data_IF_560216699707
#
_entry.id   IF_560216699707
#
_cell.length_a   1.000
_cell.length_b   1.000
_cell.length_c   1.000
_cell.angle_alpha   90.00
_cell.angle_beta   90.00
_cell.angle_gamma   90.00
#
_symmetry.space_group_name_H-M   'P 1'
#
loop_
_entity.id
_entity.type
_entity.pdbx_description
1 polymer ?
#
# COMPACT_ATOMS: atom_id res chain seq x y z
N UNK A 1 -17.20 14.06 8.27
CA UNK A 1 -16.64 14.55 6.76
C UNK A 1 -16.04 14.05 6.36
N UNK A 2 -15.61 13.21 5.22
CA UNK A 2 -14.81 12.49 4.46
C UNK A 2 -13.64 13.76 4.33
N UNK A 3 -12.65 13.41 4.05
CA UNK A 3 -11.28 14.66 4.43
C UNK A 3 -11.05 15.15 2.71
N UNK A 4 -10.86 16.17 2.16
CA UNK A 4 -10.69 16.22 1.18
C UNK A 4 -9.03 16.10 0.77
N UNK A 5 -8.65 15.65 -0.58
CA UNK A 5 -7.22 15.02 -1.15
C UNK A 5 -6.29 16.00 -0.49
N UNK A 6 -6.39 17.47 -0.76
CA UNK A 6 -5.24 17.96 0.10
C UNK A 6 -5.14 17.91 1.53
N UNK A 7 -5.93 17.73 2.38
CA UNK A 7 -6.05 17.71 3.78
C UNK A 7 -5.27 16.45 3.59
N UNK A 8 -5.83 15.18 3.36
CA UNK A 8 -4.86 13.84 3.23
C UNK A 8 -3.55 13.84 3.26
N UNK A 9 -3.38 14.35 1.85
CA UNK A 9 -2.05 14.56 1.47
C UNK A 9 -0.91 15.42 2.47
N UNK A 10 -1.54 16.10 2.47
CA UNK A 10 -1.06 17.13 3.78
C UNK A 10 -0.66 16.57 5.27
N UNK A 11 -1.28 15.81 5.47
CA UNK A 11 -1.55 15.12 6.88
C UNK A 11 -0.46 14.25 6.92
N UNK A 12 -0.65 13.35 5.77
CA UNK A 12 0.66 12.16 5.57
C UNK A 12 2.05 12.82 5.33
N UNK A 13 2.48 14.20 4.60
CA UNK A 13 3.74 14.28 4.72
C UNK A 13 3.51 14.87 6.13
N UNK A 14 3.31 15.86 6.78
CA UNK A 14 3.36 16.34 7.82
C UNK A 14 3.69 14.97 9.31
N UNK A 15 2.85 14.15 8.88
CA UNK A 15 3.62 12.98 10.01
C UNK A 15 4.62 12.22 9.74
N UNK A 16 5.58 12.35 8.58
CA UNK A 16 6.48 11.73 8.21
C UNK A 16 8.24 12.15 8.70
N UNK A 17 8.81 11.23 9.73
CA UNK A 17 9.46 11.41 10.11
C UNK A 17 10.68 12.69 9.57
N UNK A 18 10.65 13.10 8.06
CA UNK A 18 11.66 13.67 7.75
C UNK A 18 10.99 15.35 7.67
N UNK A 19 9.74 14.94 7.79
CA UNK A 19 8.94 16.46 7.58
C UNK A 19 9.85 17.20 7.87
N UNK A 20 9.95 18.67 7.93
CA UNK A 20 10.33 19.82 8.44
C UNK A 20 9.43 21.64 8.01
N UNK A 21 9.09 22.28 9.15
CA UNK A 21 8.04 23.22 8.44
C UNK A 21 8.49 24.00 7.35
N UNK A 22 9.83 24.15 7.30
CA UNK A 22 10.81 24.57 5.83
C UNK A 22 10.41 23.93 4.49
N UNK A 23 9.91 22.50 4.42
CA UNK A 23 9.37 22.12 3.49
C UNK A 23 7.33 22.00 3.00
N UNK A 24 6.84 23.18 3.76
CA UNK A 24 5.80 23.78 3.48
C UNK A 24 5.36 23.72 2.35
N UNK A 25 6.14 24.94 1.25
CA UNK A 25 5.91 24.81 0.17
C UNK A 25 5.73 24.01 -0.96
N UNK A 26 7.15 22.85 -0.07
CA UNK A 26 6.85 21.54 -1.14
C UNK A 26 5.87 20.63 -1.20
N UNK A 27 5.06 20.93 0.01
CA UNK A 27 4.12 20.08 0.04
C UNK A 27 3.01 20.51 -0.61
N UNK A 28 2.97 21.82 -0.54
CA UNK A 28 1.66 22.43 -1.27
C UNK A 28 1.98 22.55 -2.60
N UNK A 29 3.26 22.56 -3.31
CA UNK A 29 3.31 22.02 -4.89
C UNK A 29 3.31 20.97 -5.45
N UNK A 30 3.09 19.88 -4.29
CA UNK A 30 2.49 18.21 -4.81
C UNK A 30 1.68 18.10 -4.67
N UNK A 31 0.55 19.03 -3.82
CA UNK A 31 -1.12 18.63 -3.52
C UNK A 31 -1.35 19.51 -5.01
N UNK A 32 -0.75 20.59 -5.33
CA UNK A 32 -1.39 21.40 -6.52
C UNK A 32 -1.29 20.32 -7.75
N UNK A 33 -0.27 19.56 -7.93
CA UNK A 33 0.03 19.23 -9.10
C UNK A 33 -0.64 17.50 -9.06
N UNK A 34 -0.73 16.69 -8.11
CA UNK A 34 -1.52 15.99 -8.01
C UNK A 34 -3.31 16.10 -9.57
N UNK A 35 -3.53 14.91 -9.87
CA UNK A 35 -4.18 15.15 -10.76
C UNK A 35 -5.52 14.56 -10.09
N UNK A 36 -6.75 14.69 -10.03
CA UNK A 36 -7.83 14.65 -9.75
C UNK A 36 -7.98 13.71 -8.70
N UNK A 37 -8.60 13.34 -7.85
CA UNK A 37 -9.02 11.84 -7.73
C UNK A 37 -9.79 11.13 -8.32
N UNK A 38 -9.63 9.65 -8.19
CA UNK A 38 -10.51 8.81 -9.43
C UNK A 38 -10.95 7.75 -8.26
N UNK A 39 -12.24 7.44 -8.39
CA UNK A 39 -12.84 5.71 -8.00
C UNK A 39 -12.58 5.39 -8.65
N UNK A 40 -12.09 3.83 -8.40
CA UNK A 40 -11.92 2.78 -8.68
C UNK A 40 -12.72 1.41 -8.01
N UNK A 41 -13.61 0.70 -8.34
CA UNK A 41 -14.37 -0.19 -8.07
C UNK A 41 -13.60 -1.29 -7.36
N UNK A 42 -13.53 -2.56 -6.73
CA UNK A 42 -13.47 -3.54 -5.72
C UNK A 42 -12.83 -4.70 -6.96
N UNK A 43 -11.55 -4.99 -7.06
CA UNK A 43 -11.34 -6.12 -8.17
C UNK A 43 -11.00 -5.43 -9.40
N UNK A 44 -10.48 -3.86 -9.20
CA UNK A 44 -9.95 -3.16 -10.41
C UNK A 44 -8.48 -3.51 -10.50
N UNK A 45 -7.89 -3.83 -11.53
CA UNK A 45 -6.51 -3.40 -11.25
C UNK A 45 -6.09 -2.10 -11.59
N UNK A 46 -5.51 -1.78 -11.19
CA UNK A 46 -4.55 -0.27 -11.49
C UNK A 46 -2.86 -0.12 -11.83
N UNK A 47 -2.46 -1.16 -12.04
CA UNK A 47 -1.33 -0.80 -12.57
C UNK A 47 -1.08 -1.82 -13.58
N UNK A 48 -1.58 -1.75 -14.57
CA UNK A 48 -1.39 -2.73 -16.26
C UNK A 48 0.13 -3.17 -16.32
N UNK A 49 0.13 -4.46 -16.49
CA UNK A 49 1.69 -5.37 -17.13
C UNK A 49 2.66 -4.29 -18.10
N UNK A 50 1.83 -3.30 -18.75
CA UNK A 50 2.52 -2.57 -19.82
C UNK A 50 1.78 -1.33 -20.00
N UNK A 51 2.98 -0.42 -21.11
CA UNK A 51 3.78 -0.03 -20.81
C UNK A 51 4.30 0.12 -19.09
N UNK A 52 5.92 0.54 -18.89
CA UNK A 52 5.93 0.60 -17.55
C UNK A 52 5.49 2.07 -17.21
N UNK A 53 4.63 2.58 -15.82
CA UNK A 53 3.85 3.03 -15.27
C UNK A 53 5.13 3.92 -14.76
N UNK A 54 5.35 4.97 -14.60
CA UNK A 54 6.60 5.88 -13.83
C UNK A 54 5.67 6.39 -12.87
N UNK A 55 4.49 6.79 -13.10
CA UNK A 55 3.92 7.42 -12.15
C UNK A 55 4.02 7.29 -10.31
N UNK A 56 3.49 8.58 -9.36
CA UNK A 56 3.61 8.27 -8.61
C UNK A 56 1.40 8.27 -8.11
N UNK A 57 1.38 7.45 -6.89
CA UNK A 57 -0.08 7.50 -6.70
C UNK A 57 0.37 7.73 -4.88
N UNK A 58 -1.20 8.08 -4.55
CA UNK A 58 -1.86 8.57 -3.70
C UNK A 58 -2.73 7.97 -3.19
N UNK A 59 -3.16 6.82 -2.64
CA UNK A 59 -4.28 5.93 -2.00
C UNK A 59 -4.99 6.98 -0.95
N UNK A 60 -6.09 8.07 -1.30
CA UNK A 60 -6.93 8.52 -0.59
C UNK A 60 -7.54 7.72 0.61
N UNK A 61 -8.71 6.72 -0.13
CA UNK A 61 -9.46 5.69 0.76
C UNK A 61 -9.33 4.31 -0.05
N UNK A 62 -9.85 3.46 0.96
CA UNK A 62 -9.77 2.21 0.76
C UNK A 62 -8.77 1.16 1.07
N UNK A 63 -8.16 -0.15 0.56
CA UNK A 63 -7.22 -0.86 0.43
C UNK A 63 -7.01 -1.18 -0.55
N UNK A 64 -5.72 -1.26 -1.00
CA UNK A 64 -5.02 -2.00 -2.32
C UNK A 64 -4.28 -3.64 -1.64
N UNK A 65 -4.69 -4.31 -2.58
CA UNK A 65 -3.28 -5.58 -2.57
C UNK A 65 -2.61 -5.30 -3.48
N UNK A 66 -1.01 -5.50 -3.03
CA UNK A 66 0.12 -5.52 -3.56
C UNK A 66 0.03 -7.46 -4.28
N UNK A 67 0.45 -7.38 -5.39
CA UNK A 67 0.38 -8.81 -5.84
C UNK A 67 1.59 -9.03 -6.85
N UNK A 68 2.52 -10.30 -6.39
CA UNK A 68 3.32 -10.44 -6.92
C UNK A 68 2.80 -11.79 -8.28
N UNK A 69 3.08 -11.83 -9.67
CA UNK A 69 3.10 -12.72 -10.46
C UNK A 69 4.64 -13.53 -10.13
N UNK A 70 4.10 -14.73 -9.77
CA UNK A 70 5.08 -15.88 -9.25
C UNK A 70 5.63 -16.71 -10.77
N UNK A 71 6.87 -16.33 -11.02
CA UNK A 71 7.00 -16.89 -12.60
C UNK A 71 7.47 -18.61 -12.58
N UNK A 72 7.70 -19.17 -11.33
CA UNK A 72 7.78 -20.65 -11.30
C UNK A 72 6.18 -21.09 -10.53
N UNK A 73 5.15 -20.39 -9.84
CA UNK A 73 3.79 -21.22 -9.53
C UNK A 73 2.84 -20.36 -10.46
N UNK A 74 1.76 -20.75 -11.03
CA UNK A 74 0.70 -20.24 -12.22
C UNK A 74 -0.20 -19.73 -11.08
N UNK A 75 0.24 -18.97 -9.69
CA UNK A 75 -0.50 -18.30 -9.52
C UNK A 75 0.28 -16.80 -8.52
N UNK A 76 -0.81 -16.08 -8.30
CA UNK A 76 -0.68 -14.65 -8.05
C UNK A 76 -0.23 -14.98 -6.27
N UNK A 77 1.06 -14.19 -6.03
CA UNK A 77 0.83 -14.03 -4.39
C UNK A 77 0.79 -13.13 -3.98
N UNK A 78 -0.22 -13.23 -2.78
CA UNK A 78 -0.14 -11.57 -1.82
C UNK A 78 0.85 -11.28 -1.26
N UNK A 79 1.39 -10.45 -1.67
CA UNK A 79 2.95 -9.89 -1.14
C UNK A 79 2.30 -8.96 0.01
N UNK A 80 1.91 -7.59 -0.36
CA UNK A 80 1.51 -7.03 0.92
C UNK A 80 -0.06 -6.58 0.63
N UNK A 81 -0.52 -5.25 1.61
CA UNK A 81 -1.76 -4.33 1.65
C UNK A 81 -0.88 -2.69 1.67
N UNK A 82 -1.40 -1.89 0.65
CA UNK A 82 -1.53 -0.43 0.93
C UNK A 82 -2.48 0.12 1.43
N UNK A 83 -2.61 0.10 2.51
CA UNK A 83 -3.66 0.94 3.37
C UNK A 83 -3.87 2.31 2.93
N UNK A 84 -5.10 3.25 3.62
CA UNK A 84 -5.12 4.38 2.63
C UNK A 84 -3.93 5.60 3.54
N UNK A 85 -4.20 6.63 2.87
CA UNK A 85 -3.46 7.61 3.12
C UNK A 85 -1.66 6.97 2.98
N UNK A 86 -1.55 6.71 1.74
CA UNK A 86 -0.09 5.80 1.40
C UNK A 86 0.31 6.70 -0.14
N UNK A 87 1.55 6.90 -0.11
CA UNK A 87 2.13 6.76 -1.63
C UNK A 87 2.24 5.41 -2.28
N UNK A 88 2.22 5.38 -3.04
CA UNK A 88 3.00 3.93 -3.72
C UNK A 88 3.60 4.05 -4.78
N UNK A 89 4.00 3.52 -5.62
CA UNK A 89 4.76 3.45 -7.29
C UNK A 89 5.10 1.83 -7.51
N UNK A 90 5.67 1.91 -8.70
CA UNK A 90 6.51 0.69 -9.36
C UNK A 90 7.18 1.08 -9.78
N UNK A 91 8.53 0.35 -8.56
CA UNK A 91 9.74 0.52 -8.78
C UNK A 91 10.31 -0.14 -9.95
N UNK A 92 10.22 -0.94 -10.31
CA UNK A 92 10.57 -1.76 -11.48
C UNK A 92 10.61 -0.70 -12.83
N UNK A 93 9.21 0.10 -12.75
CA UNK A 93 9.05 1.02 -13.82
C UNK A 93 9.57 2.16 -13.77
N UNK A 94 9.74 2.63 -12.68
CA UNK A 94 10.20 3.88 -12.21
C UNK A 94 11.53 3.84 -12.24
N UNK A 95 12.75 2.69 -11.82
CA UNK A 95 14.20 2.94 -11.51
C UNK A 95 15.13 2.27 -12.66
N UNK A 96 13.88 1.13 -13.27
CA UNK A 96 14.82 0.25 -13.64
C UNK A 96 14.37 0.32 -15.23
N UNK A 97 13.02 0.91 -16.00
CA UNK A 97 12.36 0.94 -16.83
C UNK A 97 12.26 -0.50 -17.39
N UNK A 98 11.50 -1.27 -16.50
CA UNK A 98 11.21 -2.73 -16.60
C UNK A 98 9.81 -2.55 -16.51
N UNK A 99 9.34 -4.08 -17.10
CA UNK A 99 7.93 -4.42 -16.67
C UNK A 99 7.72 -4.69 -15.18
N UNK A 100 6.47 -4.22 -14.66
CA UNK A 100 6.46 -4.86 -12.95
C UNK A 100 6.47 -5.88 -12.83
N UNK A 101 7.06 -7.14 -12.10
CA UNK A 101 6.57 -7.94 -11.81
C UNK A 101 5.61 -8.34 -10.83
N UNK A 102 4.75 -7.04 -10.11
CA UNK A 102 3.83 -6.94 -9.67
C UNK A 102 2.84 -6.22 -10.11
N UNK A 103 1.97 -6.35 -9.19
CA UNK A 103 0.25 -5.15 -9.57
C UNK A 103 -0.43 -4.65 -8.50
N UNK A 104 -0.97 -3.65 -8.50
CA UNK A 104 -2.03 -3.33 -7.68
C UNK A 104 -3.49 -3.58 -7.99
N UNK A 105 -4.16 -4.22 -7.07
CA UNK A 105 -5.56 -4.58 -7.32
C UNK A 105 -6.41 -4.08 -5.76
N UNK A 106 -7.60 -3.23 -6.15
CA UNK A 106 -8.05 -2.70 -5.61
C UNK A 106 -9.25 -3.77 -4.61
N UNK A 107 -8.76 -3.65 -3.29
CA UNK A 107 -9.41 -4.86 -2.16
C UNK A 107 -10.89 -4.27 -1.73
N UNK A 108 -10.70 -3.10 -1.57
CA UNK A 108 -12.08 -2.53 -1.49
C UNK A 108 -12.47 -1.65 -2.71
N UNK A 109 -13.52 -0.79 -2.73
CA UNK A 109 -13.30 0.46 -3.16
C UNK A 109 -12.14 1.60 -2.77
N UNK A 110 -11.88 2.29 -4.02
CA UNK A 110 -10.59 2.58 -3.84
C UNK A 110 -10.81 4.06 -4.33
N UNK A 111 -10.44 5.33 -4.05
CA UNK A 111 -9.84 6.57 -4.13
C UNK A 111 -8.43 7.21 -4.64
N UNK A 112 -8.12 7.17 -5.28
CA UNK A 112 -6.94 7.81 -5.65
C UNK A 112 -6.33 8.90 -6.36
N UNK A 113 -5.19 9.38 -6.15
CA UNK A 113 -5.15 10.67 -7.02
C UNK A 113 -3.26 10.14 -7.88
N UNK A 114 -3.00 11.00 -8.48
CA UNK A 114 -2.17 10.51 -9.34
C UNK A 114 -1.24 11.90 -9.65
N UNK A 115 0.34 11.76 -9.39
CA UNK A 115 1.33 12.31 -10.24
C UNK A 115 2.01 11.75 -10.90
N UNK A 116 1.82 12.39 -12.14
CA UNK A 116 2.59 12.09 -13.14
C UNK A 116 4.21 12.68 -13.08
N UNK A 117 5.16 11.47 -13.28
CA UNK A 117 6.72 11.49 -13.60
C UNK A 117 6.98 12.83 -13.70
N UNK A 118 6.67 12.85 -14.82
CA UNK A 118 7.57 14.44 -15.66
C UNK A 118 6.66 15.57 -14.88
N UNK A 119 5.95 15.16 -14.03
CA UNK A 119 5.60 16.69 -12.83
C UNK A 119 6.30 16.27 -11.73
N UNK A 120 6.69 15.42 -11.98
CA UNK A 120 7.62 15.00 -10.57
C UNK A 120 8.77 15.61 -10.61
N UNK A 121 9.17 14.99 -11.60
CA UNK A 121 10.72 15.62 -12.22
C UNK A 121 10.73 17.37 -12.39
N UNK A 122 9.84 18.12 -12.50
CA UNK A 122 9.92 19.43 -12.20
C UNK A 122 9.90 19.62 -11.25
N UNK A 123 8.70 19.24 -10.54
CA UNK A 123 8.93 19.52 -9.17
C UNK A 123 10.35 19.37 -8.22
N UNK A 124 10.80 18.09 -8.33
CA UNK A 124 12.11 17.64 -7.65
C UNK A 124 13.42 19.04 -8.40
N UNK A 125 13.17 19.11 -9.25
CA UNK A 125 14.44 20.39 -9.76
C UNK A 125 13.71 22.24 -9.05
N UNK A 126 12.70 22.12 -8.51
CA UNK A 126 12.34 23.38 -8.13
C UNK A 126 12.56 22.86 -6.68
N UNK A 127 11.99 21.81 -6.26
CA UNK A 127 12.33 21.86 -4.54
C UNK A 127 12.64 20.74 -4.36
N UNK A 128 13.92 20.26 -4.16
CA UNK A 128 14.15 19.30 -4.12
C UNK A 128 14.61 18.80 -2.57
N UNK A 129 13.69 19.18 -1.82
CA UNK A 129 12.76 18.36 -0.50
C UNK A 129 12.00 17.41 -0.96
N UNK A 130 11.29 17.41 -1.72
CA UNK A 130 10.38 16.63 -2.23
C UNK A 130 11.05 15.13 -2.20
N UNK A 131 12.53 14.78 -2.71
CA UNK A 131 13.10 13.81 -2.79
C UNK A 131 13.49 12.90 -1.01
N UNK A 132 13.74 13.97 0.39
CA UNK A 132 13.30 13.43 1.51
C UNK A 132 11.89 13.30 1.76
N UNK A 133 11.05 13.84 1.31
CA UNK A 133 9.91 13.34 1.83
C UNK A 133 9.41 12.07 1.36
N UNK A 134 9.33 11.60 -0.14
CA UNK A 134 9.41 10.58 -0.51
C UNK A 134 10.23 9.43 -0.39
N UNK A 135 11.19 9.59 0.04
CA UNK A 135 12.09 8.58 0.77
C UNK A 135 11.52 8.47 2.30
N UNK A 136 11.28 9.09 2.94
CA UNK A 136 10.79 8.88 4.04
C UNK A 136 9.40 8.26 4.17
N UNK A 137 8.31 8.81 3.18
CA UNK A 137 6.77 7.71 3.04
C UNK A 137 7.54 6.49 2.65
N UNK A 138 8.42 6.35 1.53
CA UNK A 138 8.84 4.24 1.17
C UNK A 138 9.21 4.00 2.32
N UNK A 139 10.19 4.62 3.16
CA UNK A 139 10.65 4.04 4.17
C UNK A 139 9.60 3.27 5.33
N UNK A 140 8.36 3.96 5.54
CA UNK A 140 6.90 3.46 5.88
C UNK A 140 6.74 2.48 5.40
N UNK A 141 6.58 1.97 3.80
CA UNK A 141 5.82 0.99 3.61
C UNK A 141 7.03 0.10 3.62
N UNK A 142 7.95 -0.02 3.36
CA UNK A 142 9.32 -1.24 4.00
C UNK A 142 8.95 -1.18 5.02
N UNK A 143 8.96 -0.65 6.39
CA UNK A 143 8.41 -1.05 7.30
C UNK A 143 7.62 -1.94 7.77
N UNK A 144 6.67 -1.95 7.17
CA UNK A 144 5.29 -2.38 7.34
C UNK A 144 5.53 -3.93 6.25
N UNK A 145 5.86 -3.73 5.44
CA UNK A 145 6.65 -5.09 4.39
C UNK A 145 7.92 -5.79 5.35
N UNK A 146 8.38 -5.44 6.04
CA UNK A 146 9.51 -6.16 7.52
C UNK A 146 8.73 -6.51 8.43
N UNK A 147 7.66 -5.79 8.88
CA UNK A 147 7.19 -6.32 9.84
C UNK A 147 6.27 -7.19 9.51
N UNK A 148 5.65 -7.85 8.41
CA UNK A 148 5.10 -8.69 7.81
C UNK A 148 5.89 -10.25 7.66
N UNK A 149 7.24 -9.50 7.28
CA UNK A 149 8.09 -10.76 6.97
C UNK A 149 8.25 -11.52 8.31
N UNK A 150 8.72 -10.85 9.70
CA UNK A 150 8.79 -11.09 10.79
C UNK A 150 7.30 -11.93 10.62
N UNK A 151 6.10 -11.94 11.02
CA UNK A 151 5.20 -12.43 11.52
C UNK A 151 5.25 -13.57 10.79
N UNK A 152 5.19 -13.41 9.13
CA UNK A 152 5.67 -14.83 8.43
C UNK A 152 6.60 -16.10 8.80
N UNK A 153 7.75 -15.66 9.71
CA UNK A 153 8.38 -16.22 10.22
C UNK A 153 7.85 -17.28 11.53
N UNK A 154 6.80 -16.47 12.19
CA UNK A 154 6.28 -16.95 13.71
C UNK A 154 5.68 -18.30 12.91
N UNK A 155 5.92 -19.35 13.97
CA UNK A 155 5.33 -21.05 14.16
C UNK A 155 4.16 -21.40 14.29
N UNK A 156 3.43 -20.75 14.99
CA UNK A 156 2.31 -20.86 15.63
C UNK A 156 1.21 -20.16 14.18
N UNK A 157 0.24 -20.44 14.02
CA UNK A 157 -1.17 -19.53 13.29
C UNK A 157 -2.03 -18.94 13.83
N UNK A 158 -2.26 -19.15 15.28
CA UNK A 158 -2.89 -18.16 16.49
C UNK A 158 -1.81 -16.73 16.42
N UNK A 159 -0.64 -17.10 16.75
CA UNK A 159 0.08 -16.14 16.70
C UNK A 159 0.41 -15.06 15.98
N UNK A 160 -0.01 -15.77 14.50
CA UNK A 160 -0.27 -14.69 13.11
C UNK A 160 -1.29 -13.91 13.07
N UNK A 161 -2.47 -14.57 13.62
CA UNK A 161 -3.58 -13.90 13.10
C UNK A 161 -3.82 -12.83 14.67
N UNK A 162 -3.47 -13.28 15.73
CA UNK A 162 -3.54 -11.99 16.56
C UNK A 162 -2.63 -10.78 16.21
N UNK A 163 -1.17 -11.08 15.81
CA UNK A 163 -0.15 -9.93 15.24
C UNK A 163 -1.31 -8.95 13.86
N UNK A 164 -2.00 -9.98 12.93
CA UNK A 164 -2.68 -8.85 12.46
C UNK A 164 -3.41 -7.98 13.10
N UNK A 165 -4.42 -8.47 13.92
CA UNK A 165 -5.14 -8.34 14.57
C UNK A 165 -4.71 -6.91 15.11
N UNK A 166 -3.38 -7.11 16.03
CA UNK A 166 -3.24 -6.11 17.04
C UNK A 166 -2.51 -4.98 16.08
N UNK A 167 -1.93 -5.26 15.18
CA UNK A 167 -0.95 -4.66 14.44
C UNK A 167 -1.69 -3.80 13.09
N UNK A 168 -2.50 -4.43 12.86
CA UNK A 168 -3.18 -4.36 11.39
C UNK A 168 -5.06 -4.22 11.72
N UNK A 169 -5.41 -3.87 13.05
CA UNK A 169 -6.83 -4.09 13.02
C UNK A 169 -7.95 -3.50 12.19
N UNK A 170 -7.40 -2.57 11.16
CA UNK A 170 -8.23 -2.18 10.49
C UNK A 170 -8.47 -2.99 9.15
N UNK A 171 -7.46 -3.36 9.02
CA UNK A 171 -7.26 -4.13 7.44
C UNK A 171 -7.95 -6.27 8.25
N UNK A 172 -7.72 -6.20 9.52
CA UNK A 172 -8.19 -7.50 9.85
C UNK A 172 -9.99 -7.51 9.81
N UNK A 173 -10.19 -6.54 10.02
CA UNK A 173 -12.28 -6.37 10.35
C UNK A 173 -12.24 -6.54 8.61
N UNK A 174 -11.82 -5.82 7.76
CA UNK A 174 -12.23 -6.43 6.37
C UNK A 174 -12.02 -7.35 5.57
N UNK A 175 -10.75 -8.05 5.98
CA UNK A 175 -10.57 -9.32 5.01
C UNK A 175 -11.68 -10.48 5.30
N UNK A 176 -11.68 -11.35 4.54
CA UNK A 176 -12.25 -12.61 4.06
C UNK A 176 -11.21 -13.28 4.73
N UNK A 177 -11.92 -14.78 5.03
CA UNK A 177 -10.90 -15.89 5.68
C UNK A 177 -9.86 -16.12 4.19
N UNK A 178 -10.04 -16.14 3.33
CA UNK A 178 -9.37 -16.55 2.04
C UNK A 178 -8.15 -15.89 2.09
N UNK A 179 -8.01 -14.29 2.12
CA UNK A 179 -6.89 -13.46 1.87
C UNK A 179 -6.12 -13.36 3.20
N UNK A 180 -7.03 -13.50 4.43
CA UNK A 180 -6.27 -13.64 6.02
C UNK A 180 -5.39 -15.14 6.18
N UNK A 181 -5.20 -15.88 5.18
CA UNK A 181 -4.78 -17.39 5.50
C UNK A 181 -3.77 -17.34 4.23
N UNK A 182 -4.03 -16.45 2.96
CA UNK A 182 -2.78 -16.00 1.75
C UNK A 182 -2.00 -14.59 2.76
N UNK A 183 -2.48 -13.97 3.33
CA UNK A 183 -1.82 -13.03 4.03
C UNK A 183 -0.74 -13.62 4.99
N UNK A 184 -1.24 -14.56 5.96
CA UNK A 184 -0.55 -14.81 6.95
C UNK A 184 0.32 -16.21 6.83
N UNK A 185 0.47 -16.68 5.12
CA UNK A 185 1.18 -17.71 4.74
C UNK A 185 0.75 -18.96 5.24
N UNK A 186 -0.39 -19.30 5.44
CA UNK A 186 -0.85 -21.03 6.01
C UNK A 186 -2.23 -21.10 4.89
N UNK A 187 -2.54 -22.31 5.22
CA UNK A 187 -3.63 -23.21 4.76
C UNK A 187 -4.71 -22.71 5.15
N UNK A 188 -5.95 -22.43 4.50
CA UNK A 188 -6.89 -22.77 5.03
C UNK A 188 -7.30 -23.81 5.65
N UNK A 189 -7.16 -24.75 5.35
CA UNK A 189 -7.51 -25.61 7.26
C UNK A 189 -6.48 -25.15 7.98
N UNK A 190 -5.56 -24.81 8.23
CA UNK A 190 -4.81 -24.58 9.55
C UNK A 190 -5.48 -23.42 10.03
N UNK A 191 -5.86 -22.14 9.16
CA UNK A 191 -6.59 -21.21 9.94
C UNK A 191 -8.08 -21.69 10.52
N UNK A 192 -8.73 -22.57 9.15
CA UNK A 192 -10.23 -22.96 10.43
C UNK A 192 -9.49 -23.54 11.48
N UNK A 193 -8.71 -24.71 11.58
CA UNK A 193 -8.56 -25.18 13.12
C UNK A 193 -7.72 -23.86 14.07
N UNK A 194 -7.37 -22.99 14.07
CA UNK A 194 -7.42 -22.39 14.88
C UNK A 194 -7.89 -21.31 15.29
N UNK A 195 -9.11 -21.53 14.47
CA UNK A 195 -10.57 -20.56 14.54
C UNK A 195 -11.10 -21.62 15.62
N UNK A 196 -11.20 -22.79 15.41
CA UNK A 196 -12.04 -23.89 16.14
C UNK A 196 -11.58 -23.97 17.58
N UNK A 197 -10.29 -23.85 17.49
CA UNK A 197 -9.82 -24.02 18.86
C UNK A 197 -9.61 -22.78 20.12
N UNK A 198 -10.36 -21.70 19.43
CA UNK A 198 -10.35 -20.65 20.29
C UNK A 198 -11.89 -19.73 20.67
N UNK A 199 -12.96 -21.10 20.00
CA UNK A 199 -14.09 -20.44 20.31
C UNK A 199 -14.79 -19.37 19.63
N UNK A 200 -13.68 -18.60 18.91
CA UNK A 200 -14.17 -17.79 18.20
C UNK A 200 -14.15 -17.65 16.38
N UNK A 201 -15.79 -18.33 16.37
CA UNK A 201 -16.21 -18.88 15.02
C UNK A 201 -17.40 -17.00 15.02
N UNK A 202 -16.53 -16.31 14.88
CA UNK A 202 -17.15 -14.88 14.83
C UNK A 202 -16.35 -14.05 13.40
N UNK A 203 -17.21 -14.29 12.32
CA UNK A 203 -16.79 -13.61 11.06
C UNK A 203 -18.21 -14.20 10.20
#
# INVERSE_FOLDING_TARGET
MAKSLEQLVYDFFRGLPAYTTDMEDTVKAIIENFDPPVIKKKGAILTELAPPNKDFWFLCDGFLKEIYKNPFMNEDALFNFIPPASIFVNEDSLFYNKRPQHYYKAYTDVTIASLSNEKFQELKNKYPAIIKLYLSGTAEIQKNRRSRLLMLRMSNTQDKIDWVRDQRGDLYKIMDRVTLAQYIGVSRASLYRAFDKTGKSQF
#
